data_IF_128223997510
#
_entry.id   IF_128223997510
#
_cell.length_a   1.000
_cell.length_b   1.000
_cell.length_c   1.000
_cell.angle_alpha   90.00
_cell.angle_beta   90.00
_cell.angle_gamma   90.00
#
_symmetry.space_group_name_H-M   'P 1'
#
loop_
_entity.id
_entity.type
_entity.pdbx_description
1 polymer ?
#
# COMPACT_ATOMS: atom_id res chain seq x y z
N UNK A 1 18.56 62.96 31.25
CA UNK A 1 19.32 62.42 31.87
C UNK A 1 18.48 60.75 32.22
N UNK A 2 18.63 59.76 31.91
CA UNK A 2 19.84 58.86 31.72
C UNK A 2 19.29 57.87 30.32
N UNK A 3 20.01 57.46 29.28
CA UNK A 3 19.76 55.94 28.98
C UNK A 3 20.27 55.14 29.11
N UNK A 4 19.35 53.92 29.07
CA UNK A 4 19.86 52.17 29.64
C UNK A 4 20.20 51.25 28.42
N UNK A 5 21.50 51.27 27.92
CA UNK A 5 21.92 50.70 27.15
C UNK A 5 21.23 48.89 26.79
N UNK A 6 21.03 48.89 25.54
CA UNK A 6 20.29 47.44 25.41
C UNK A 6 21.79 46.64 25.82
N UNK A 7 21.88 45.52 26.01
CA UNK A 7 22.84 44.67 26.19
C UNK A 7 22.63 43.36 25.30
N UNK A 8 23.36 43.39 24.14
CA UNK A 8 23.32 42.63 23.36
C UNK A 8 24.37 41.31 23.56
N UNK A 9 23.80 40.29 23.86
CA UNK A 9 24.50 38.83 24.23
C UNK A 9 24.91 38.51 22.81
N UNK A 10 26.53 38.65 22.05
CA UNK A 10 26.69 37.84 20.62
C UNK A 10 27.05 36.76 21.48
N UNK A 11 25.95 36.03 20.86
CA UNK A 11 26.58 33.97 20.69
C UNK A 11 27.46 33.99 19.90
N UNK A 12 28.76 33.54 20.89
CA UNK A 12 30.31 33.31 19.48
C UNK A 12 30.55 32.21 18.60
N UNK A 13 29.02 31.27 18.60
CA UNK A 13 29.51 30.24 17.52
C UNK A 13 28.71 30.49 16.43
N UNK A 14 29.13 31.20 15.57
CA UNK A 14 28.72 31.31 13.82
C UNK A 14 28.71 30.05 13.39
N UNK A 15 27.31 29.42 13.19
CA UNK A 15 27.58 28.70 12.17
C UNK A 15 26.14 29.08 11.30
N UNK A 16 25.99 29.80 10.07
CA UNK A 16 25.14 30.08 9.32
C UNK A 16 25.37 28.97 8.29
N UNK A 17 24.42 27.85 8.04
CA UNK A 17 24.31 27.32 6.75
C UNK A 17 23.36 26.53 6.33
N UNK A 18 22.02 27.34 5.77
CA UNK A 18 20.91 26.56 6.21
C UNK A 18 20.42 24.79 5.60
N UNK A 19 20.45 24.20 6.49
CA UNK A 19 19.95 22.77 7.02
C UNK A 19 18.73 22.49 7.97
N UNK A 20 17.77 22.80 8.13
CA UNK A 20 16.54 22.81 9.03
C UNK A 20 15.42 22.59 8.08
N UNK A 21 15.66 21.34 7.37
CA UNK A 21 14.40 20.93 6.16
C UNK A 21 14.14 19.52 6.29
N UNK A 22 15.08 18.65 7.30
CA UNK A 22 15.28 17.52 7.01
C UNK A 22 15.06 16.57 8.46
N UNK A 23 14.08 16.78 9.54
CA UNK A 23 13.43 16.12 10.32
C UNK A 23 12.71 16.69 11.39
N UNK A 24 11.29 16.61 11.28
CA UNK A 24 10.53 17.30 12.19
C UNK A 24 9.07 17.15 12.18
N UNK A 25 8.79 16.77 10.81
CA UNK A 25 7.00 17.34 10.99
C UNK A 25 6.69 15.84 10.55
N UNK A 26 6.47 15.32 10.70
CA UNK A 26 6.09 13.58 10.10
C UNK A 26 5.10 12.92 11.35
N UNK A 27 4.77 13.28 12.04
CA UNK A 27 3.88 12.43 13.14
C UNK A 27 2.05 12.86 12.47
N UNK A 28 1.95 13.96 11.88
CA UNK A 28 0.32 14.63 11.55
C UNK A 28 0.36 13.95 10.18
N UNK A 29 1.11 13.69 9.23
CA UNK A 29 1.03 13.64 7.96
C UNK A 29 0.67 11.99 7.74
N UNK A 30 0.88 11.38 8.89
CA UNK A 30 0.43 9.50 8.60
C UNK A 30 -1.24 9.95 7.52
N UNK A 31 -2.33 10.15 8.10
CA UNK A 31 -3.46 10.47 6.89
C UNK A 31 -3.39 11.01 6.17
N UNK A 32 -2.53 11.68 6.04
CA UNK A 32 -3.10 12.82 4.46
C UNK A 32 -1.76 12.08 3.84
N UNK A 33 -0.66 11.46 4.09
CA UNK A 33 -0.41 9.89 3.27
C UNK A 33 -0.82 9.11 2.71
N UNK A 34 -1.39 8.66 3.71
CA UNK A 34 -2.51 7.65 3.25
C UNK A 34 -3.94 7.81 2.33
N UNK A 35 -4.50 9.00 2.61
CA UNK A 35 -5.43 9.46 2.03
C UNK A 35 -4.77 9.71 0.19
N UNK A 36 -3.58 10.30 0.05
CA UNK A 36 -3.19 10.74 -1.14
C UNK A 36 -2.65 9.07 -1.60
N UNK A 37 -2.33 8.27 -0.81
CA UNK A 37 -2.09 6.51 -1.96
C UNK A 37 -3.69 6.24 -2.97
N UNK A 38 -4.32 6.39 -1.43
CA UNK A 38 -6.18 5.78 -1.89
C UNK A 38 -6.71 6.89 -3.17
N UNK A 39 -6.22 7.70 -3.38
CA UNK A 39 -5.90 9.22 -4.40
C UNK A 39 -5.64 8.56 -5.82
N UNK A 40 -4.65 7.60 -5.56
CA UNK A 40 -3.57 6.91 -6.89
C UNK A 40 -4.59 5.72 -7.44
N UNK A 41 -5.46 4.67 -7.00
CA UNK A 41 -6.39 4.08 -6.99
C UNK A 41 -7.72 4.34 -7.20
N UNK A 42 -8.06 4.07 -8.75
CA UNK A 42 -9.17 4.00 -8.93
C UNK A 42 -10.01 3.08 -9.43
N UNK A 43 -11.02 3.23 -8.16
CA UNK A 43 -11.88 2.09 -7.67
C UNK A 43 -13.32 2.19 -8.58
N UNK A 44 -13.12 2.85 -9.31
CA UNK A 44 -14.62 2.76 -10.51
C UNK A 44 -14.57 2.07 -11.67
N UNK A 45 -13.25 1.71 -11.85
CA UNK A 45 -13.04 0.42 -13.02
C UNK A 45 -13.28 -0.71 -12.79
N UNK A 46 -13.96 -0.67 -11.09
CA UNK A 46 -14.00 -2.29 -10.78
C UNK A 46 -15.49 -2.34 -11.28
N UNK A 47 -15.85 -4.01 -11.72
CA UNK A 47 -16.97 -4.15 -12.12
C UNK A 47 -17.52 -4.08 -10.78
N UNK A 48 -19.30 -4.09 -10.66
CA UNK A 48 -19.70 -4.20 -9.11
C UNK A 48 -19.89 -5.42 -8.88
N UNK A 49 -19.81 -6.86 -9.14
CA UNK A 49 -19.64 -7.67 -8.43
C UNK A 49 -17.68 -8.07 -7.85
N UNK A 50 -16.70 -7.42 -8.30
CA UNK A 50 -15.69 -6.99 -7.02
C UNK A 50 -15.63 -6.16 -6.13
N UNK A 51 -16.52 -5.34 -6.03
CA UNK A 51 -16.65 -4.12 -5.20
C UNK A 51 -17.54 -4.63 -4.30
N UNK A 52 -18.70 -6.02 -3.96
CA UNK A 52 -19.47 -6.45 -3.40
C UNK A 52 -18.11 -7.77 -3.19
N UNK A 53 -17.25 -8.33 -3.51
CA UNK A 53 -16.48 -8.97 -3.26
C UNK A 53 -15.46 -8.91 -2.14
N UNK A 54 -14.93 -7.36 -2.26
CA UNK A 54 -14.26 -6.92 -1.43
C UNK A 54 -15.09 -6.40 -0.28
N UNK A 55 -16.34 -5.73 0.08
CA UNK A 55 -17.36 -5.62 0.75
C UNK A 55 -17.47 -6.73 1.86
N UNK A 56 -17.81 -7.78 1.45
CA UNK A 56 -17.89 -9.44 1.96
C UNK A 56 -17.12 -9.74 2.83
N UNK A 57 -15.62 -9.58 1.64
CA UNK A 57 -14.82 -10.41 2.33
C UNK A 57 -14.23 -9.26 3.71
N UNK A 58 -13.98 -7.89 3.41
CA UNK A 58 -13.66 -7.13 4.90
C UNK A 58 -15.04 -6.49 5.76
N UNK A 59 -16.27 -7.75 5.54
CA UNK A 59 -17.50 -7.32 6.25
C UNK A 59 -17.81 -5.75 6.46
N UNK A 60 -17.68 -5.21 5.68
CA UNK A 60 -18.46 -3.51 5.15
C UNK A 60 -19.92 -3.49 5.44
N UNK A 61 -20.27 -2.82 6.55
CA UNK A 61 -21.95 -2.25 6.73
C UNK A 61 -22.48 -1.86 5.08
N UNK A 62 -23.51 -2.85 5.46
CA UNK A 62 -24.62 -2.67 4.14
C UNK A 62 -25.49 -1.40 4.76
N UNK A 63 -25.71 -1.03 3.94
CA UNK A 63 -26.99 -0.18 3.88
C UNK A 63 -28.41 -0.57 2.74
N UNK A 64 -29.40 -1.48 2.95
CA UNK A 64 -30.32 -1.32 2.02
C UNK A 64 -30.80 -0.66 0.69
N UNK A 65 -30.34 0.63 0.77
CA UNK A 65 -30.67 1.39 0.16
C UNK A 65 -28.81 2.36 -0.74
N UNK A 66 -27.78 1.52 -0.62
CA UNK A 66 -26.45 1.82 -0.59
C UNK A 66 -26.81 1.71 -2.42
N UNK A 67 -25.94 2.92 -3.28
CA UNK A 67 -26.12 3.09 -3.94
C UNK A 67 -24.40 2.16 -4.27
N UNK A 68 -24.18 2.36 -5.66
CA UNK A 68 -22.53 2.23 -6.25
C UNK A 68 -21.39 2.78 -5.91
N UNK A 69 -22.06 4.20 -5.51
CA UNK A 69 -20.93 5.11 -5.13
C UNK A 69 -21.06 5.71 -4.04
N UNK A 70 -21.71 5.20 -2.97
CA UNK A 70 -21.75 4.63 -1.38
C UNK A 70 -21.29 3.66 -1.27
N UNK A 71 -20.52 2.49 -2.03
CA UNK A 71 -20.10 1.35 -2.20
C UNK A 71 -18.81 1.57 -2.03
N UNK A 72 -18.55 2.60 -3.34
CA UNK A 72 -17.40 3.21 -3.52
C UNK A 72 -16.53 4.21 -2.64
N UNK A 73 -17.37 4.47 -2.03
CA UNK A 73 -16.56 5.74 -0.84
C UNK A 73 -16.70 5.14 0.55
N UNK A 74 -17.51 3.99 0.53
CA UNK A 74 -16.97 2.94 2.06
C UNK A 74 -16.16 2.19 1.59
N UNK A 75 -15.51 1.55 0.41
CA UNK A 75 -14.15 0.79 0.20
C UNK A 75 -13.16 1.48 0.15
N UNK A 76 -13.19 3.26 -0.49
CA UNK A 76 -11.77 3.93 -0.43
C UNK A 76 -11.36 4.51 1.09
N UNK A 77 -12.47 4.73 1.69
CA UNK A 77 -12.34 4.85 3.09
C UNK A 77 -11.58 3.66 3.98
N UNK A 78 -11.83 2.82 3.53
CA UNK A 78 -11.74 1.30 4.14
C UNK A 78 -10.17 1.26 4.10
N UNK A 79 -9.69 0.96 2.67
CA UNK A 79 -8.60 0.63 1.88
C UNK A 79 -7.11 1.80 2.43
N UNK A 80 -7.67 2.83 2.79
CA UNK A 80 -7.34 3.96 2.72
C UNK A 80 -6.98 3.68 4.29
N UNK A 81 -7.14 2.81 4.95
CA UNK A 81 -7.11 2.95 6.43
C UNK A 81 -6.88 1.36 6.76
N UNK A 82 -6.83 0.36 6.19
CA UNK A 82 -6.28 -0.89 6.28
C UNK A 82 -4.59 -1.40 6.48
N UNK A 83 -4.51 -1.87 7.64
CA UNK A 83 -3.07 -2.35 7.76
C UNK A 83 -3.15 -3.24 7.78
N UNK A 84 -1.80 -4.13 6.69
CA UNK A 84 -1.13 -5.43 6.57
C UNK A 84 -0.13 -5.44 7.39
N UNK A 85 -0.16 -6.67 7.18
CA UNK A 85 1.12 -7.37 7.69
C UNK A 85 1.73 -7.57 6.58
N UNK A 86 3.27 -7.14 6.15
CA UNK A 86 4.06 -6.86 4.98
C UNK A 86 4.24 -8.58 4.70
N UNK A 87 5.18 -9.05 6.00
CA UNK A 87 5.35 -11.01 5.19
C UNK A 87 4.35 -11.70 4.60
N UNK A 88 3.39 -11.69 5.83
CA UNK A 88 1.99 -12.61 5.71
C UNK A 88 1.19 -12.06 4.20
N UNK A 89 1.08 -10.74 4.07
CA UNK A 89 0.59 -10.45 2.85
C UNK A 89 1.07 -10.88 1.50
N UNK A 90 2.99 -10.57 1.14
CA UNK A 90 3.84 -11.32 0.14
C UNK A 90 4.06 -12.84 0.13
N UNK A 91 3.55 -13.54 1.08
CA UNK A 91 3.38 -14.79 1.28
C UNK A 91 2.50 -15.72 0.60
N UNK A 92 0.99 -15.01 0.73
CA UNK A 92 0.22 -15.06 0.63
C UNK A 92 -0.35 -14.75 -1.28
N UNK A 93 -0.18 -13.57 -1.10
CA UNK A 93 -0.26 -13.13 -2.74
C UNK A 93 0.75 -14.16 -4.01
N UNK A 94 1.91 -14.76 -3.35
CA UNK A 94 2.93 -15.53 -3.89
C UNK A 94 2.10 -17.21 -4.27
N UNK A 95 1.99 -17.08 -2.98
CA UNK A 95 1.52 -18.33 -2.92
C UNK A 95 -0.20 -18.49 -4.09
N UNK A 96 -0.92 -17.67 -4.09
CA UNK A 96 -2.09 -17.63 -4.50
C UNK A 96 -1.59 -17.15 -6.34
N UNK A 97 -0.89 -16.29 -6.40
CA UNK A 97 -0.30 -16.38 -7.71
C UNK A 97 -0.05 -17.34 -8.30
N UNK A 98 0.75 -18.60 -7.71
CA UNK A 98 1.32 -19.67 -8.02
C UNK A 98 0.00 -20.76 -8.40
N UNK A 99 -0.67 -20.54 -7.56
CA UNK A 99 -1.88 -21.60 -7.31
C UNK A 99 -3.15 -21.13 -9.11
N UNK A 100 -3.43 -19.66 -8.95
CA UNK A 100 -4.33 -18.99 -9.98
C UNK A 100 -2.91 -19.29 -11.64
N UNK A 101 -1.77 -18.76 -11.31
CA UNK A 101 -0.82 -19.15 -12.65
C UNK A 101 -1.28 -20.60 -13.01
N UNK A 102 -1.52 -21.57 -12.37
CA UNK A 102 -1.82 -22.55 -12.99
C UNK A 102 -3.04 -23.15 -13.82
N UNK A 103 -4.19 -22.58 -12.95
CA UNK A 103 -5.44 -22.17 -13.23
C UNK A 103 -5.72 -21.60 -14.46
N UNK A 104 -5.14 -20.54 -14.46
CA UNK A 104 -4.93 -19.18 -15.97
C UNK A 104 -3.90 -19.90 -17.05
N UNK A 105 -3.12 -21.11 -16.80
CA UNK A 105 -2.73 -21.61 -17.79
C UNK A 105 -0.84 -21.10 -17.55
N UNK A 106 -0.96 -19.85 -17.01
CA UNK A 106 0.45 -19.15 -16.73
C UNK A 106 1.75 -19.43 -15.77
N UNK A 107 1.75 -21.34 -15.77
CA UNK A 107 2.31 -21.54 -14.73
C UNK A 107 3.49 -21.76 -15.91
N UNK A 108 4.70 -21.94 -15.05
CA UNK A 108 5.92 -22.38 -15.48
C UNK A 108 5.83 -24.11 -16.15
N UNK A 109 5.77 -23.85 -17.56
CA UNK A 109 6.22 -25.67 -17.83
C UNK A 109 7.19 -26.26 -17.24
N UNK A 110 6.92 -27.10 -15.57
CA UNK A 110 7.61 -27.98 -15.79
C UNK A 110 8.95 -28.62 -16.89
N UNK A 111 10.43 -28.52 -16.60
CA UNK A 111 10.42 -28.81 -18.63
C UNK A 111 10.95 -30.30 -18.28
N UNK A 112 9.90 -30.99 -19.31
CA UNK A 112 9.61 -32.61 -19.45
C UNK A 112 10.91 -33.17 -19.45
N UNK A 113 11.50 -33.37 -18.46
CA UNK A 113 12.64 -34.60 -18.15
C UNK A 113 12.21 -35.86 -18.82
N UNK A 114 12.32 -35.93 -19.77
CA UNK A 114 11.83 -37.03 -20.67
C UNK A 114 12.80 -38.58 -19.83
N UNK A 115 12.31 -39.26 -19.34
CA UNK A 115 13.02 -40.32 -18.99
C UNK A 115 13.28 -41.07 -20.68
N UNK A 116 14.53 -41.01 -20.81
CA UNK A 116 15.65 -42.17 -21.37
C UNK A 116 15.15 -43.12 -20.75
N UNK A 117 14.45 -43.72 -21.56
CA UNK A 117 14.55 -45.07 -21.12
C UNK A 117 15.68 -45.91 -21.94
N UNK A 118 16.48 -46.73 -21.22
CA UNK A 118 18.06 -47.19 -21.97
C UNK A 118 16.90 -47.99 -23.50
N UNK A 119 17.79 -47.90 -24.26
CA UNK A 119 17.53 -49.05 -25.29
C UNK A 119 17.99 -49.89 -25.06
N UNK A 120 18.00 -51.49 -24.59
CA UNK A 120 18.58 -52.51 -24.34
C UNK A 120 19.36 -52.83 -25.62
N UNK A 121 20.78 -52.87 -25.84
CA UNK A 121 21.48 -53.47 -26.73
C UNK A 121 21.80 -54.85 -26.80
N UNK A 122 22.00 -55.27 -27.50
CA UNK A 122 22.24 -56.88 -27.93
C UNK A 122 21.74 -58.09 -27.31
#
# INVERSE_FOLDING_TARGET
MAAAKARRTMNPYGHSDDEDGYLGKTARNGAARRFNLASRIDFTKLELGSLQRYRKAYKLPEHPTATRDDLLQAIVRHFANVYVDEDETLIKFAMACRRNGQRLGLGVKKPRTGSVKPRGGR
#
